data_IF_144104538055
#
_entry.id   IF_144104538055
#
_cell.length_a   1.000
_cell.length_b   1.000
_cell.length_c   1.000
_cell.angle_alpha   90.00
_cell.angle_beta   90.00
_cell.angle_gamma   90.00
#
_symmetry.space_group_name_H-M   'P 1'
#
loop_
_entity.id
_entity.type
_entity.pdbx_description
1 polymer ?
#
# COMPACT_ATOMS: atom_id res chain seq x y z
N UNK A 1 28.10 -26.35 15.76
CA UNK A 1 26.70 -26.78 16.14
C UNK A 1 26.27 -25.90 16.52
N UNK A 2 25.94 -24.49 16.69
CA UNK A 2 25.19 -23.52 17.63
C UNK A 2 24.90 -22.00 17.39
N UNK A 3 25.21 -21.64 16.27
CA UNK A 3 25.13 -20.29 15.97
C UNK A 3 23.64 -19.95 14.97
N UNK A 4 22.87 -20.70 14.89
CA UNK A 4 21.42 -20.47 14.52
C UNK A 4 20.33 -20.46 15.03
N UNK A 5 21.02 -20.46 16.14
CA UNK A 5 20.01 -19.48 17.47
C UNK A 5 20.22 -18.27 17.79
N UNK A 6 20.55 -17.46 17.73
CA UNK A 6 20.90 -16.10 17.61
C UNK A 6 20.43 -15.29 17.05
N UNK A 7 19.78 -15.42 15.53
CA UNK A 7 18.96 -14.38 14.99
C UNK A 7 18.18 -14.19 15.08
N UNK A 8 16.88 -15.01 16.17
CA UNK A 8 15.35 -15.29 16.32
C UNK A 8 15.27 -14.37 17.18
N UNK A 9 16.03 -13.65 18.19
CA UNK A 9 15.88 -12.78 19.25
C UNK A 9 16.33 -10.99 18.42
N UNK A 10 16.02 -10.42 17.28
CA UNK A 10 15.85 -9.42 17.02
C UNK A 10 14.70 -8.88 17.43
N UNK A 11 14.63 -7.86 18.42
CA UNK A 11 12.91 -7.05 19.22
C UNK A 11 12.31 -7.23 18.07
N UNK A 12 11.30 -8.05 17.93
CA UNK A 12 9.48 -7.67 17.63
C UNK A 12 9.46 -5.74 17.05
N UNK A 13 9.67 -5.11 17.53
CA UNK A 13 10.28 -3.64 17.21
C UNK A 13 10.16 -3.15 16.12
N UNK A 14 11.81 -3.70 15.41
CA UNK A 14 12.12 -3.06 14.42
C UNK A 14 11.40 -3.62 13.48
N UNK A 15 10.59 -5.18 13.44
CA UNK A 15 10.07 -5.41 12.25
C UNK A 15 8.68 -4.62 12.10
N UNK A 16 8.40 -4.15 13.64
CA UNK A 16 6.88 -3.35 13.11
C UNK A 16 7.09 -2.50 12.84
N UNK A 17 8.35 -1.40 13.11
CA UNK A 17 9.02 -0.43 12.62
C UNK A 17 9.49 0.28 10.92
N UNK A 18 9.29 -1.40 10.24
CA UNK A 18 9.74 -1.14 8.64
C UNK A 18 8.45 -1.14 8.11
N UNK A 19 7.63 -2.14 8.80
CA UNK A 19 6.28 -1.90 8.17
C UNK A 19 5.17 -0.44 8.09
N UNK A 20 5.28 -0.18 9.46
CA UNK A 20 4.55 1.23 9.59
C UNK A 20 5.57 2.48 8.75
N UNK A 21 7.02 2.35 9.09
CA UNK A 21 7.38 3.50 7.81
C UNK A 21 7.53 3.42 6.50
N UNK A 22 7.22 1.91 5.80
CA UNK A 22 6.50 1.38 4.58
C UNK A 22 5.23 2.13 4.52
N UNK A 23 4.48 1.70 5.44
CA UNK A 23 3.21 2.65 5.14
C UNK A 23 2.79 4.20 5.36
N UNK A 24 4.20 4.80 5.74
CA UNK A 24 3.78 6.19 5.95
C UNK A 24 4.81 6.73 5.05
N UNK A 25 5.73 5.81 4.34
CA UNK A 25 5.83 6.29 2.90
C UNK A 25 4.67 6.36 1.59
N UNK A 26 3.75 6.34 2.12
CA UNK A 26 3.07 5.65 0.94
C UNK A 26 2.07 7.05 0.79
N UNK A 27 1.87 7.81 1.85
CA UNK A 27 0.95 9.27 1.49
C UNK A 27 2.02 10.09 1.17
N UNK A 28 3.44 9.91 1.76
CA UNK A 28 3.95 11.01 0.74
C UNK A 28 4.20 11.00 -0.53
N UNK A 29 4.35 9.78 -1.60
CA UNK A 29 4.62 9.46 -2.28
C UNK A 29 3.26 9.22 -3.11
N UNK A 30 2.63 9.65 -2.50
CA UNK A 30 0.44 10.58 -3.03
C UNK A 30 0.53 11.90 -2.82
N UNK A 31 1.34 12.49 -1.69
CA UNK A 31 1.77 14.17 -1.70
C UNK A 31 2.12 14.42 -2.73
N UNK A 32 3.57 13.77 -3.75
CA UNK A 32 4.70 14.21 -4.19
C UNK A 32 3.68 13.78 -5.83
N UNK A 33 3.13 13.13 -6.40
CA UNK A 33 2.21 12.59 -7.32
C UNK A 33 1.00 14.02 -7.35
N UNK A 34 0.08 14.48 -6.51
CA UNK A 34 -0.49 15.48 -6.22
C UNK A 34 0.40 17.10 -7.09
N UNK A 35 1.42 17.00 -6.66
CA UNK A 35 2.61 18.05 -6.57
C UNK A 35 2.60 18.16 -8.43
N UNK A 36 3.84 16.97 -8.60
CA UNK A 36 3.82 17.04 -10.02
C UNK A 36 2.59 16.96 -11.21
N UNK A 37 1.10 17.10 -10.76
CA UNK A 37 0.34 17.35 -11.66
C UNK A 37 -0.23 18.44 -11.52
N UNK A 38 0.02 18.70 -10.39
CA UNK A 38 -0.39 20.71 -9.27
C UNK A 38 0.70 21.34 -10.53
N UNK A 39 1.76 21.27 -10.69
CA UNK A 39 2.93 22.18 -11.03
C UNK A 39 2.61 22.19 -12.58
N UNK A 40 2.65 20.63 -13.18
CA UNK A 40 2.05 21.32 -14.87
C UNK A 40 0.98 21.00 -15.41
N UNK A 41 -0.22 20.95 -14.58
CA UNK A 41 -1.73 21.49 -15.00
C UNK A 41 -1.40 23.37 -14.94
N UNK A 42 -0.75 24.08 -14.59
CA UNK A 42 -0.70 25.19 -13.85
C UNK A 42 -0.94 25.82 -15.64
N UNK A 43 -1.94 25.63 -16.25
CA UNK A 43 -2.47 26.70 -17.24
C UNK A 43 -2.25 28.20 -16.36
N UNK A 44 -2.19 28.92 -17.30
CA UNK A 44 -1.73 30.68 -17.41
C UNK A 44 -3.27 31.23 -16.98
N UNK A 45 -4.06 30.38 -17.38
CA UNK A 45 -5.82 31.00 -17.36
C UNK A 45 -6.20 30.14 -16.14
N UNK A 46 -6.15 31.26 -15.00
CA UNK A 46 -7.16 30.54 -13.64
C UNK A 46 -8.16 30.18 -13.59
N UNK A 47 -8.67 29.34 -14.56
CA UNK A 47 -9.93 28.75 -13.94
C UNK A 47 -10.15 27.29 -13.53
N UNK A 48 -8.60 26.80 -13.88
CA UNK A 48 -8.68 25.37 -13.07
C UNK A 48 -8.00 24.70 -11.96
N UNK A 49 -7.93 25.94 -10.97
CA UNK A 49 -7.19 25.88 -9.59
C UNK A 49 -7.83 25.38 -8.68
N UNK A 50 -9.34 24.39 -8.71
CA UNK A 50 -10.36 24.50 -7.95
C UNK A 50 -11.18 23.33 -8.28
N UNK A 51 -10.72 22.64 -7.84
CA UNK A 51 -11.54 20.91 -7.93
C UNK A 51 -13.06 21.28 -6.73
N UNK A 52 -13.90 21.65 -7.37
CA UNK A 52 -15.25 21.58 -6.51
C UNK A 52 -16.29 20.36 -7.11
N UNK A 53 -16.52 19.62 -6.58
CA UNK A 53 -17.43 18.66 -6.95
C UNK A 53 -18.49 19.26 -6.39
N UNK A 54 -19.75 19.67 -6.45
CA UNK A 54 -20.91 20.30 -5.59
C UNK A 54 -20.21 21.44 -4.91
N UNK A 55 -19.46 21.97 -5.07
CA UNK A 55 -19.02 23.16 -4.09
C UNK A 55 -17.96 22.49 -3.06
N UNK A 56 -17.33 20.84 -2.69
CA UNK A 56 -17.04 20.82 -2.42
C UNK A 56 -15.40 20.82 -2.64
N UNK A 57 -14.28 21.39 -1.74
CA UNK A 57 -12.93 21.14 -2.45
C UNK A 57 -12.34 19.92 -2.14
N UNK A 58 -12.33 19.20 -3.37
CA UNK A 58 -11.71 18.23 -2.78
C UNK A 58 -10.18 18.27 -3.25
N UNK A 59 -9.53 18.80 -3.40
CA UNK A 59 -8.04 19.37 -2.67
C UNK A 59 -7.77 19.59 -1.25
N UNK A 60 -8.62 20.00 -0.67
CA UNK A 60 -8.98 20.45 0.73
C UNK A 60 -9.05 19.03 1.51
N UNK A 61 -10.06 18.25 1.27
CA UNK A 61 -10.32 17.13 1.47
C UNK A 61 -8.89 16.15 1.51
N UNK A 62 -8.61 15.57 0.26
CA UNK A 62 -7.29 15.02 -0.06
C UNK A 62 -6.32 15.53 0.78
N UNK A 63 -5.88 16.88 1.01
CA UNK A 63 -4.81 17.45 1.92
C UNK A 63 -4.90 16.91 3.34
N UNK A 64 -6.32 17.00 3.71
CA UNK A 64 -6.91 16.85 5.64
C UNK A 64 -6.06 15.43 5.29
N UNK A 65 -6.58 14.32 4.15
CA UNK A 65 -6.64 13.02 4.62
C UNK A 65 -5.08 12.77 4.54
N UNK A 66 -4.29 13.33 3.93
CA UNK A 66 -2.61 13.27 4.21
C UNK A 66 -2.21 13.51 5.62
N UNK A 67 -2.46 14.77 5.37
CA UNK A 67 -1.58 15.52 6.63
C UNK A 67 -2.24 14.30 8.36
N UNK A 68 -3.50 13.80 8.17
CA UNK A 68 -4.45 13.21 9.39
C UNK A 68 -3.32 11.85 9.37
N UNK A 69 -3.01 11.43 8.19
CA UNK A 69 -2.72 9.78 8.20
C UNK A 69 -0.77 9.94 8.89
N UNK A 70 -0.37 11.12 7.98
CA UNK A 70 1.34 11.70 8.66
C UNK A 70 0.89 11.82 10.13
N UNK A 71 0.05 12.57 11.14
CA UNK A 71 0.05 13.07 12.06
C UNK A 71 -0.08 11.58 12.84
N UNK A 72 -1.16 10.70 12.62
CA UNK A 72 -1.04 9.35 13.15
C UNK A 72 -0.29 8.36 13.14
N UNK A 73 0.33 8.41 11.96
CA UNK A 73 1.89 7.57 11.73
C UNK A 73 2.63 8.07 12.73
N UNK A 74 3.31 9.53 13.12
CA UNK A 74 4.51 10.31 13.84
C UNK A 74 3.51 9.84 14.85
N UNK A 75 2.38 9.77 15.28
CA UNK A 75 1.93 9.44 17.08
C UNK A 75 2.30 7.85 17.11
N UNK A 76 1.55 6.56 16.30
CA UNK A 76 2.25 5.78 16.19
C UNK A 76 3.72 5.33 15.68
N UNK A 77 4.14 5.76 15.39
CA UNK A 77 6.16 5.90 15.60
C UNK A 77 6.61 5.93 17.19
N UNK A 78 6.47 7.12 17.12
CA UNK A 78 6.75 7.83 18.43
C UNK A 78 5.91 6.53 19.89
N UNK A 79 4.37 6.24 19.53
CA UNK A 79 3.98 4.97 20.63
C UNK A 79 4.91 4.08 20.56
N UNK A 80 5.67 3.39 19.41
CA UNK A 80 6.23 2.21 19.55
C UNK A 80 7.67 2.15 19.67
N UNK A 81 7.97 3.29 20.01
CA UNK A 81 9.47 3.76 20.02
C UNK A 81 9.12 3.55 21.65
N UNK A 82 8.44 4.43 22.45
CA UNK A 82 8.19 4.59 23.61
C UNK A 82 7.89 3.59 24.27
N UNK A 83 6.51 3.29 24.49
CA UNK A 83 5.55 2.43 25.09
C UNK A 83 5.60 0.91 23.95
N UNK A 84 5.97 -0.05 24.82
CA UNK A 84 6.10 -1.83 24.01
C UNK A 84 4.64 -2.27 24.28
N UNK A 85 3.18 -1.68 24.19
CA UNK A 85 2.51 -2.11 24.55
C UNK A 85 1.15 -2.38 23.45
N UNK A 86 -0.18 -3.31 23.77
CA UNK A 86 -0.65 -4.10 22.60
C UNK A 86 -1.82 -3.10 22.14
N UNK A 87 -1.77 -2.04 22.57
CA UNK A 87 -3.16 -0.60 22.09
C UNK A 87 -2.92 -0.41 21.17
N UNK A 88 -1.28 -0.32 20.47
CA UNK A 88 -0.75 0.03 18.77
C UNK A 88 -1.97 -0.87 18.18
N UNK A 89 -2.29 -2.17 17.85
CA UNK A 89 -3.07 -1.90 16.71
C UNK A 89 -4.69 -1.65 16.37
N UNK A 90 -4.92 -1.15 17.08
CA UNK A 90 -6.05 -0.36 16.50
C UNK A 90 -5.89 1.05 16.19
N UNK A 91 -4.88 1.68 16.38
CA UNK A 91 -4.64 2.96 15.67
C UNK A 91 -3.75 2.33 14.30
N UNK A 92 -3.12 1.23 14.09
CA UNK A 92 -2.39 0.89 13.07
C UNK A 92 -3.56 0.56 12.13
N UNK A 93 -4.40 0.06 12.27
CA UNK A 93 -5.73 -0.47 11.24
C UNK A 93 -6.51 1.04 11.09
N UNK A 94 -6.73 1.92 12.08
CA UNK A 94 -7.37 3.13 11.09
C UNK A 94 -6.29 4.12 10.69
N UNK A 95 -4.85 4.08 10.81
CA UNK A 95 -4.13 4.61 9.79
C UNK A 95 -4.27 3.82 8.66
N UNK A 96 -4.16 2.40 8.11
CA UNK A 96 -4.26 1.69 7.15
C UNK A 96 -5.30 1.82 6.82
N UNK A 97 -6.30 2.22 7.03
CA UNK A 97 -7.82 2.16 6.37
C UNK A 97 -7.41 3.95 5.91
N UNK A 98 -6.95 5.09 6.44
CA UNK A 98 -6.71 6.05 6.16
C UNK A 98 -5.60 5.90 5.00
N UNK A 99 -4.73 5.76 4.63
CA UNK A 99 -3.42 5.82 4.32
C UNK A 99 -4.59 4.54 2.31
N UNK A 100 -5.10 3.94 3.20
CA UNK A 100 -5.99 3.15 1.69
C UNK A 100 -6.86 3.87 1.13
N UNK A 101 -7.44 4.86 1.92
CA UNK A 101 -8.93 5.25 1.25
C UNK A 101 -7.70 7.46 0.69
N UNK A 102 -6.73 7.65 1.24
CA UNK A 102 -5.63 8.25 0.23
C UNK A 102 -5.29 7.59 -1.22
N UNK A 103 -4.77 6.55 -1.01
CA UNK A 103 -4.63 5.96 -2.44
C UNK A 103 -5.51 5.60 -2.95
N UNK A 104 -6.65 5.57 -2.99
CA UNK A 104 -7.87 4.80 -3.69
C UNK A 104 -8.50 6.45 -4.44
N UNK A 105 -8.48 7.66 -3.37
CA UNK A 105 -8.70 9.07 -3.75
C UNK A 105 -7.46 9.14 -5.03
N UNK A 106 -6.21 8.90 -5.02
CA UNK A 106 -5.06 9.36 -5.76
C UNK A 106 -5.33 8.74 -6.54
N UNK A 107 -5.55 7.40 -7.08
CA UNK A 107 -5.97 6.52 -7.85
C UNK A 107 -6.85 6.95 -8.98
N UNK A 108 -8.27 7.69 -8.22
CA UNK A 108 -9.59 8.42 -9.01
C UNK A 108 -8.96 9.74 -9.50
N UNK A 109 -8.20 10.21 -8.59
CA UNK A 109 -7.76 11.63 -9.33
C UNK A 109 -6.86 11.85 -10.53
N UNK A 110 -5.77 10.46 -10.53
CA UNK A 110 -5.39 10.58 -11.65
C UNK A 110 -5.91 10.30 -13.03
N UNK A 111 -6.76 9.33 -12.81
CA UNK A 111 -7.93 8.84 -13.94
C UNK A 111 -8.88 9.71 -14.15
N UNK A 112 -9.16 10.83 -13.49
CA UNK A 112 -10.02 12.31 -13.88
C UNK A 112 -9.09 13.00 -14.87
N UNK A 113 -7.77 13.34 -14.02
CA UNK A 113 -6.66 14.29 -14.98
C UNK A 113 -6.32 13.67 -16.08
N UNK A 114 -6.21 12.19 -16.18
CA UNK A 114 -5.81 11.81 -17.74
C UNK A 114 -6.98 12.01 -18.28
N UNK A 115 -8.46 12.31 -18.02
CA UNK A 115 -9.63 12.16 -19.13
C UNK A 115 -9.64 13.76 -19.30
N UNK A 116 -9.51 14.40 -18.23
CA UNK A 116 -9.62 15.84 -18.61
C UNK A 116 -8.88 16.84 -19.42
N UNK A 117 -7.43 16.79 -18.61
CA UNK A 117 -5.84 17.44 -19.41
C UNK A 117 -5.29 16.60 -20.44
N UNK A 118 -5.54 17.64 -21.58
CA UNK A 118 -5.11 16.79 -22.67
C UNK A 118 -3.65 16.65 -23.09
N UNK A 119 -3.00 17.54 -22.44
CA UNK A 119 -1.35 17.84 -22.48
C UNK A 119 -0.58 17.31 -21.52
N UNK A 120 -1.13 16.31 -20.82
CA UNK A 120 -0.36 14.91 -19.98
C UNK A 120 0.51 14.72 -20.58
N UNK A 121 2.23 14.76 -20.59
CA UNK A 121 3.46 14.56 -21.30
C UNK A 121 3.39 12.87 -21.01
N UNK A 122 3.71 11.79 -21.96
CA UNK A 122 4.06 10.39 -21.36
C UNK A 122 5.17 10.34 -20.85
N UNK A 123 5.97 11.63 -20.53
CA UNK A 123 6.73 10.65 -19.32
C UNK A 123 6.65 11.22 -17.68
N UNK A 124 5.20 12.22 -17.57
CA UNK A 124 5.34 12.64 -16.25
C UNK A 124 3.88 11.57 -16.39
N UNK A 125 3.25 11.13 -17.13
CA UNK A 125 2.40 9.45 -16.61
C UNK A 125 3.08 8.30 -16.59
N UNK A 126 4.38 7.92 -17.16
CA UNK A 126 4.97 6.86 -16.89
C UNK A 126 5.55 7.01 -15.05
N UNK A 127 6.37 8.52 -14.68
CA UNK A 127 6.37 8.95 -13.71
C UNK A 127 5.82 8.48 -12.34
N UNK A 128 4.26 8.96 -12.71
CA UNK A 128 2.93 8.93 -12.03
C UNK A 128 2.47 7.62 -11.59
N UNK A 129 2.52 7.19 -12.76
CA UNK A 129 2.06 5.45 -12.79
C UNK A 129 2.99 4.57 -12.09
N UNK A 130 4.31 4.95 -11.67
CA UNK A 130 5.04 4.33 -10.92
C UNK A 130 5.40 4.43 -9.93
N UNK A 131 5.38 5.92 -9.73
CA UNK A 131 4.94 6.32 -7.66
C UNK A 131 3.77 5.43 -7.52
N UNK A 132 2.47 5.79 -8.39
CA UNK A 132 1.27 5.29 -7.76
C UNK A 132 1.03 3.81 -7.37
N UNK A 133 2.18 2.79 -8.65
CA UNK A 133 2.09 1.11 -8.20
C UNK A 133 3.37 0.89 -6.60
N UNK A 134 4.64 2.48 -6.73
CA UNK A 134 4.79 1.93 -5.65
C UNK A 134 4.52 2.44 -4.11
N UNK A 135 3.61 3.22 -4.49
CA UNK A 135 2.72 3.69 -3.13
C UNK A 135 1.31 2.55 -2.98
N UNK A 136 1.17 1.93 -3.96
CA UNK A 136 0.12 0.74 -3.92
C UNK A 136 0.85 -0.06 -3.29
N UNK A 137 2.03 -0.81 -3.53
CA UNK A 137 3.01 -1.58 -2.97
C UNK A 137 3.30 -1.30 -1.55
N UNK A 138 3.59 -0.42 -1.15
CA UNK A 138 3.82 -0.49 0.50
C UNK A 138 2.60 -0.30 1.19
N UNK A 139 1.47 0.15 0.68
CA UNK A 139 0.54 -0.26 1.22
C UNK A 139 -0.30 -1.36 1.31
N UNK A 140 -0.37 -2.14 0.79
CA UNK A 140 -0.86 -3.68 0.58
C UNK A 140 0.75 -4.59 0.68
N UNK A 141 1.66 -3.85 1.13
CA UNK A 141 2.74 -4.40 2.08
C UNK A 141 2.13 -4.53 3.39
N UNK A 142 1.61 -3.67 4.11
CA UNK A 142 1.31 -3.20 5.42
C UNK A 142 0.34 -4.13 5.60
N UNK A 143 -1.15 -4.47 4.86
CA UNK A 143 -2.03 -4.99 4.81
C UNK A 143 -1.75 -6.44 5.29
N UNK A 144 -0.91 -7.29 4.20
CA UNK A 144 -0.79 -8.76 4.33
C UNK A 144 -0.19 -8.73 5.65
N UNK A 145 1.25 -7.93 6.22
CA UNK A 145 1.64 -8.06 7.44
C UNK A 145 0.65 -7.75 8.90
N UNK A 146 0.22 -7.10 8.42
CA UNK A 146 -0.89 -6.59 9.87
C UNK A 146 -2.22 -7.71 9.65
N UNK A 147 -2.28 -8.44 8.84
CA UNK A 147 -3.96 -9.67 9.02
C UNK A 147 -3.24 -10.85 9.32
N UNK A 148 -1.93 -11.11 8.63
CA UNK A 148 -1.24 -12.45 8.59
C UNK A 148 0.12 -12.79 9.92
N UNK A 149 0.76 -11.87 9.98
CA UNK A 149 1.60 -11.67 10.74
C UNK A 149 1.08 -12.06 12.41
N UNK A 150 -0.12 -11.65 12.99
CA UNK A 150 -0.43 -12.34 14.29
C UNK A 150 -1.16 -13.86 14.04
N UNK A 151 -1.41 -14.38 12.93
CA UNK A 151 -2.15 -15.67 13.02
C UNK A 151 -0.59 -16.56 12.84
N UNK A 152 0.23 -15.97 12.03
CA UNK A 152 1.39 -16.81 12.07
C UNK A 152 2.25 -17.11 13.61
N UNK A 153 2.21 -15.95 14.30
CA UNK A 153 2.47 -15.96 15.54
C UNK A 153 1.56 -17.07 16.47
N UNK A 154 0.33 -17.08 16.09
CA UNK A 154 -0.37 -17.59 16.90
C UNK A 154 -0.53 -19.54 16.73
N UNK A 155 -0.34 -19.40 15.20
CA UNK A 155 0.49 -21.28 14.91
C UNK A 155 1.84 -20.82 15.24
N UNK A 156 2.83 -20.63 15.60
CA UNK A 156 3.62 -20.64 16.16
C UNK A 156 3.89 -21.82 17.71
N UNK A 157 2.69 -21.11 18.31
CA UNK A 157 2.44 -21.35 19.89
C UNK A 157 1.58 -22.30 19.86
N UNK A 158 0.41 -22.74 19.13
CA UNK A 158 -0.36 -23.66 18.95
C UNK A 158 -0.81 -23.92 17.82
N UNK A 159 0.03 -25.18 17.29
CA UNK A 159 -0.41 -25.94 15.68
C UNK A 159 -1.83 -26.18 15.39
N UNK A 160 -2.78 -26.03 16.24
CA UNK A 160 -3.98 -26.06 15.92
C UNK A 160 -4.64 -24.83 15.02
N UNK A 161 -3.76 -23.16 15.49
CA UNK A 161 -4.70 -22.11 14.57
C UNK A 161 -4.00 -22.04 13.26
N UNK A 162 -4.90 -21.93 12.24
CA UNK A 162 -4.43 -21.97 10.67
C UNK A 162 -3.92 -20.53 10.39
N UNK A 163 -2.77 -20.37 10.09
CA UNK A 163 -2.41 -19.19 9.28
C UNK A 163 -3.24 -18.75 8.00
N UNK A 164 -3.45 -16.73 8.38
CA UNK A 164 -3.97 -16.80 7.28
C UNK A 164 -3.42 -16.83 5.87
N UNK A 165 -2.30 -16.52 5.72
CA UNK A 165 -1.85 -17.34 4.45
C UNK A 165 -0.65 -18.18 4.54
N UNK A 166 -1.15 -19.10 3.90
CA UNK A 166 0.16 -20.28 3.86
C UNK A 166 1.36 -19.90 2.90
N UNK A 167 2.35 -19.80 3.05
CA UNK A 167 3.63 -19.60 2.39
C UNK A 167 4.15 -21.22 1.87
N UNK A 168 5.16 -21.01 0.75
CA UNK A 168 5.83 -22.31 0.58
C UNK A 168 6.60 -22.87 1.31
N UNK A 169 7.60 -22.15 2.03
CA UNK A 169 8.30 -22.47 3.22
C UNK A 169 7.77 -23.21 4.36
N UNK A 170 6.56 -22.65 4.51
CA UNK A 170 5.42 -23.62 5.74
C UNK A 170 4.67 -25.07 5.03
N UNK A 171 4.43 -24.53 3.73
CA UNK A 171 4.19 -25.94 3.51
C UNK A 171 5.18 -27.13 2.77
N UNK A 172 6.12 -26.85 2.37
CA UNK A 172 7.42 -27.75 1.33
C UNK A 172 7.94 -28.21 2.93
N UNK A 173 8.42 -27.36 3.47
CA UNK A 173 9.33 -27.91 4.41
C UNK A 173 8.66 -27.99 5.93
N UNK A 174 7.71 -27.97 6.07
CA UNK A 174 6.98 -28.50 7.50
C UNK A 174 7.61 -27.66 8.21
N UNK A 175 8.27 -26.71 8.55
CA UNK A 175 9.28 -25.71 9.45
C UNK A 175 8.44 -24.90 10.62
N UNK A 176 7.53 -25.77 11.08
CA UNK A 176 7.23 -25.10 12.64
C UNK A 176 7.24 -23.80 13.56
N UNK A 177 8.97 -23.26 12.98
CA UNK A 177 9.74 -22.54 13.70
C UNK A 177 9.63 -20.93 12.88
N UNK A 178 9.47 -21.19 11.22
CA UNK A 178 10.05 -20.27 10.27
C UNK A 178 8.59 -19.21 10.71
N UNK A 179 8.82 -18.01 10.77
CA UNK A 179 7.91 -16.68 9.95
C UNK A 179 8.45 -16.00 9.16
N UNK A 180 7.30 -15.83 8.69
CA UNK A 180 7.61 -14.88 7.18
C UNK A 180 8.61 -13.50 7.71
N UNK A 181 9.16 -12.91 6.69
CA UNK A 181 9.90 -11.77 7.19
C UNK A 181 9.36 -10.56 6.47
N UNK A 182 9.86 -9.50 6.01
CA UNK A 182 9.56 -8.52 4.96
C UNK A 182 9.53 -9.01 3.89
N UNK A 183 10.68 -9.24 3.26
CA UNK A 183 10.89 -9.76 2.14
C UNK A 183 9.84 -10.64 1.84
N UNK A 184 9.26 -11.50 2.55
CA UNK A 184 8.30 -12.75 2.08
C UNK A 184 7.13 -11.90 2.11
N UNK A 185 6.56 -10.86 2.60
CA UNK A 185 5.68 -10.29 2.51
C UNK A 185 5.60 -8.93 0.90
N UNK A 186 6.89 -8.33 0.70
CA UNK A 186 7.17 -7.60 -0.18
C UNK A 186 7.02 -8.71 -1.57
N UNK A 187 7.56 -9.95 -1.19
CA UNK A 187 7.29 -10.93 -2.90
C UNK A 187 6.24 -10.78 -2.61
N UNK A 188 4.95 -11.10 -2.26
CA UNK A 188 3.62 -11.80 -1.75
C UNK A 188 2.88 -10.89 -2.82
N UNK A 189 3.38 -9.17 -2.21
CA UNK A 189 2.34 -7.95 -2.45
C UNK A 189 2.75 -7.60 -4.16
N UNK A 190 3.93 -7.46 -4.39
CA UNK A 190 4.39 -7.43 -5.52
C UNK A 190 4.27 -8.46 -7.11
N UNK A 191 4.05 -9.44 -6.32
CA UNK A 191 3.78 -10.76 -7.31
C UNK A 191 1.99 -11.05 -7.63
N UNK A 192 1.56 -10.52 -6.53
CA UNK A 192 -0.26 -10.46 -6.37
C UNK A 192 -0.50 -9.17 -7.24
N UNK A 193 0.45 -8.09 -7.52
CA UNK A 193 0.18 -6.98 -8.42
C UNK A 193 0.29 -7.45 -9.63
N UNK A 194 1.38 -8.13 -9.75
CA UNK A 194 1.94 -8.44 -11.46
C UNK A 194 0.76 -9.32 -12.07
N UNK A 195 0.09 -10.64 -11.20
CA UNK A 195 -0.23 -11.29 -11.53
C UNK A 195 -1.90 -11.44 -11.09
N UNK A 196 -2.55 -10.49 -11.10
CA UNK A 196 -3.77 -10.00 -10.86
C UNK A 196 -4.41 -11.20 -9.71
N UNK A 197 -3.35 -12.12 -8.95
CA UNK A 197 -3.88 -13.30 -7.80
C UNK A 197 -2.98 -13.39 -6.96
N UNK A 198 -2.91 -13.98 -6.06
CA UNK A 198 -1.81 -14.62 -4.84
C UNK A 198 -0.73 -15.36 -6.19
N UNK A 199 0.47 -15.42 -5.96
CA UNK A 199 1.65 -16.23 -6.61
C UNK A 199 1.56 -17.34 -6.25
N UNK A 200 2.39 -18.29 -7.07
CA UNK A 200 1.94 -19.88 -6.82
C UNK A 200 2.70 -20.36 -5.50
N UNK A 201 2.04 -21.24 -5.02
CA UNK A 201 2.20 -22.17 -3.99
C UNK A 201 2.27 -20.94 -2.77
N UNK A 202 1.06 -19.92 -2.88
CA UNK A 202 0.95 -18.98 -1.73
C UNK A 202 -0.58 -18.95 -1.74
N UNK A 203 -0.95 -19.84 -0.62
CA UNK A 203 -2.57 -19.91 -0.18
C UNK A 203 -3.26 -19.06 0.73
N UNK A 204 -4.14 -18.21 0.13
CA UNK A 204 -4.72 -16.98 0.75
C UNK A 204 -6.37 -17.58 1.33
N UNK A 205 -6.21 -17.79 3.04
CA UNK A 205 -6.80 -18.46 3.83
C UNK A 205 -7.76 -18.31 4.50
N UNK A 206 -7.48 -17.09 4.78
CA UNK A 206 -8.32 -15.88 5.39
C UNK A 206 -9.26 -15.46 4.59
N UNK A 207 -10.79 -14.89 4.84
CA UNK A 207 -11.08 -14.18 4.21
C UNK A 207 -11.05 -12.74 3.94
N UNK A 208 -10.44 -12.08 4.99
CA UNK A 208 -9.76 -10.62 5.05
C UNK A 208 -8.55 -10.90 4.21
N UNK A 209 -7.92 -12.16 3.77
CA UNK A 209 -6.96 -11.77 2.69
C UNK A 209 -7.16 -11.93 1.84
N UNK A 210 -8.22 -12.47 1.15
CA UNK A 210 -8.91 -12.68 0.05
C UNK A 210 -9.77 -11.48 -0.17
N UNK A 211 -10.25 -10.38 0.45
CA UNK A 211 -11.00 -9.34 0.08
C UNK A 211 -9.45 -8.25 0.24
N UNK A 212 -8.56 -8.47 0.69
CA UNK A 212 -7.35 -7.31 0.65
C UNK A 212 -7.08 -7.82 -0.96
N UNK A 213 -6.66 -8.75 -1.10
CA UNK A 213 -6.19 -9.38 -2.53
C UNK A 213 -6.87 -8.98 -3.78
N UNK A 214 -8.36 -9.02 -3.46
CA UNK A 214 -9.39 -8.28 -4.43
C UNK A 214 -9.19 -7.05 -4.75
N UNK A 215 -9.45 -6.01 -3.35
CA UNK A 215 -8.52 -4.74 -3.46
C UNK A 215 -7.76 -4.26 -4.10
N UNK A 216 -6.67 -4.80 -4.05
CA UNK A 216 -5.28 -4.84 -4.60
C UNK A 216 -5.34 -4.83 -6.15
N UNK A 217 -5.63 -5.97 -6.47
CA UNK A 217 -5.57 -6.78 -7.50
C UNK A 217 -6.86 -5.71 -9.02
N UNK A 218 -7.67 -5.43 -7.88
CA UNK A 218 -9.04 -4.31 -8.65
C UNK A 218 -7.98 -2.67 -8.96
N UNK A 219 -7.33 -2.21 -8.01
CA UNK A 219 -6.80 -1.39 -8.10
C UNK A 219 -5.73 -1.12 -9.09
N UNK A 220 -5.24 -1.98 -9.42
CA UNK A 220 -3.82 -2.25 -10.18
C UNK A 220 -4.56 -2.24 -11.57
N UNK A 221 -5.64 -3.30 -11.74
CA UNK A 221 -6.29 -2.98 -12.87
C UNK A 221 -6.73 -1.94 -13.97
N UNK A 222 -7.39 -1.07 -12.61
CA UNK A 222 -7.95 0.61 -12.81
C UNK A 222 -6.79 1.23 -13.55
N UNK A 223 -5.62 1.28 -12.39
CA UNK A 223 -4.56 2.18 -12.84
C UNK A 223 -3.82 1.50 -14.13
N UNK A 224 -3.88 0.32 -14.21
CA UNK A 224 -3.38 0.06 -15.91
C UNK A 224 -3.94 0.07 -16.77
N UNK A 225 -5.72 -0.31 -16.55
CA UNK A 225 -6.68 0.58 -18.28
C UNK A 225 -6.57 2.07 -17.79
N UNK A 226 -6.32 2.71 -17.10
CA UNK A 226 -6.00 4.29 -17.27
C UNK A 226 -4.92 4.77 -18.08
N UNK A 227 -3.55 3.84 -17.06
CA UNK A 227 -2.35 4.49 -18.24
C UNK A 227 -2.30 3.24 -19.79
N UNK A 228 -3.05 2.34 -20.04
CA UNK A 228 -2.75 1.91 -21.35
C UNK A 228 -3.80 2.84 -22.03
N UNK A 229 -4.90 3.17 -21.86
CA UNK A 229 -6.24 3.94 -22.79
C UNK A 229 -5.00 5.17 -22.90
N UNK A 230 -4.97 5.95 -22.22
CA UNK A 230 -4.03 7.27 -22.11
C UNK A 230 -3.05 7.18 -23.61
N UNK A 231 -2.07 6.41 -23.06
CA UNK A 231 -0.96 5.98 -24.01
C UNK A 231 -1.16 5.43 -25.23
N UNK A 232 -2.63 5.12 -25.50
CA UNK A 232 -3.28 4.46 -26.64
C UNK A 232 -3.25 6.22 -27.76
N UNK A 233 -4.32 6.73 -26.52
CA UNK A 233 -5.18 7.72 -27.24
C UNK A 233 -3.69 9.46 -27.46
N UNK A 234 -2.62 9.20 -26.98
CA UNK A 234 -1.38 10.13 -27.27
C UNK A 234 -0.71 9.27 -28.47
N UNK A 235 -1.00 8.30 -29.01
CA UNK A 235 -0.11 7.18 -30.25
C UNK A 235 -1.22 8.50 -31.75
N UNK A 236 -2.42 8.22 -31.18
CA UNK A 236 -3.43 8.64 -32.53
C UNK A 236 -3.21 10.16 -32.63
N UNK A 237 -2.72 11.19 -32.04
CA UNK A 237 -2.60 12.49 -32.06
C UNK A 237 -1.53 12.95 -32.42
N UNK A 238 -0.56 12.08 -32.91
CA UNK A 238 0.97 12.32 -33.63
C UNK A 238 0.30 11.83 -34.95
#
# INVERSE_FOLDING_TARGET
MNNRLALHHLPKWHQNAAYITALGISPLINLLITGLIWKRAGSPHGEWTRWSFNGYDLEGLFVFLVSSALVLLSINLVRTLLYKHQRIRGTMLVLGVLVTLDLILNVLLIGYRICTVPTIDATLLLLVSALAYLSLTLTFLFWYWFIDYPTQVRHLHHQDHLCAIVFPREAVLMDARWLPNLLDYLYLTVMTSNTLGPPENHTPVSRSIKLVQMVQSTTVLVLLVLVVSRAVNTLHQQ
#
